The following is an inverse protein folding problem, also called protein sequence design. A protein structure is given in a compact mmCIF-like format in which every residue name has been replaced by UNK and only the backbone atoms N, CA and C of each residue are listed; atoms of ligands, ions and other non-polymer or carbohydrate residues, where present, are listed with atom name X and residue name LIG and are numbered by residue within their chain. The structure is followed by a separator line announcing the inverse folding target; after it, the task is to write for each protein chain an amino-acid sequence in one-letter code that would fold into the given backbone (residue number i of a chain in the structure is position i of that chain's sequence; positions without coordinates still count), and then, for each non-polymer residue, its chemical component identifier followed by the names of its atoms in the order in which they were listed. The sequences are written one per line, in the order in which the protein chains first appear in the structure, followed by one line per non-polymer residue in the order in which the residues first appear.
data_IF_766706872466
#
_entry.id   IF_766706872466
#
_cell.length_a   1.000
_cell.length_b   1.000
_cell.length_c   1.000
_cell.angle_alpha   90.00
_cell.angle_beta   90.00
_cell.angle_gamma   90.00
#
_symmetry.space_group_name_H-M   'P 1'
#
loop_
_entity.id
_entity.type
_entity.pdbx_description
1 polymer ?
#
# COMPACT_ATOMS: atom_id res chain seq x y z
N UNK A 1 64.04 -55.09 -19.40
CA UNK A 1 64.13 -57.03 -18.57
C UNK A 1 63.82 -56.87 -17.31
N UNK A 2 62.56 -57.31 -16.56
CA UNK A 2 62.39 -57.57 -15.14
C UNK A 2 62.52 -56.62 -14.44
N UNK A 3 61.38 -55.92 -13.86
CA UNK A 3 60.04 -56.11 -12.71
C UNK A 3 61.33 -56.71 -11.19
N UNK A 4 61.26 -55.48 -10.44
CA UNK A 4 61.33 -55.83 -8.60
C UNK A 4 60.01 -55.35 -8.46
N UNK A 5 58.65 -56.45 -8.14
CA UNK A 5 57.93 -56.32 -7.24
C UNK A 5 58.04 -56.60 -5.67
N UNK A 6 57.33 -56.17 -4.76
CA UNK A 6 57.01 -56.53 -3.53
C UNK A 6 56.35 -55.46 -2.68
N UNK A 7 55.11 -54.96 -3.15
CA UNK A 7 54.55 -55.16 -1.64
C UNK A 7 53.49 -56.00 -1.31
N UNK A 8 52.82 -56.60 -0.44
CA UNK A 8 52.18 -55.49 0.22
C UNK A 8 52.12 -55.17 2.10
N UNK A 9 51.48 -54.68 2.48
CA UNK A 9 49.93 -54.93 3.25
C UNK A 9 49.53 -53.81 3.96
N UNK A 10 49.00 -53.16 3.70
CA UNK A 10 47.33 -52.72 4.65
C UNK A 10 47.53 -52.45 5.82
N UNK A 11 47.09 -51.14 6.66
CA UNK A 11 45.83 -50.90 7.28
C UNK A 11 45.39 -49.76 7.73
N UNK A 12 44.35 -49.38 7.65
CA UNK A 12 43.50 -48.69 8.11
C UNK A 12 43.83 -46.61 7.84
N UNK A 13 43.35 -46.19 6.90
CA UNK A 13 41.91 -45.85 6.59
C UNK A 13 41.53 -44.90 7.83
N UNK A 14 41.03 -43.56 7.63
CA UNK A 14 40.09 -42.70 6.74
C UNK A 14 40.16 -41.41 7.84
N UNK A 15 39.75 -40.72 6.89
CA UNK A 15 39.36 -39.78 5.93
C UNK A 15 39.32 -38.05 5.85
N UNK A 16 40.59 -37.45 5.44
CA UNK A 16 40.63 -36.57 5.13
C UNK A 16 40.58 -35.80 3.73
N UNK A 17 39.70 -34.76 3.64
CA UNK A 17 40.22 -34.05 2.71
C UNK A 17 39.26 -34.32 1.39
N UNK A 18 37.79 -34.49 1.18
CA UNK A 18 37.26 -34.50 -0.30
C UNK A 18 36.44 -33.39 -0.07
N UNK A 19 36.31 -32.04 -0.05
CA UNK A 19 36.34 -31.08 -0.49
C UNK A 19 36.72 -30.92 -1.66
N UNK A 20 36.13 -30.59 -2.38
CA UNK A 20 36.80 -29.57 -3.54
C UNK A 20 36.88 -30.80 -4.99
N UNK A 21 36.28 -31.72 -5.22
CA UNK A 21 36.24 -32.56 -6.79
C UNK A 21 34.85 -33.28 -6.92
N UNK A 22 33.57 -32.28 -6.89
CA UNK A 22 32.39 -32.85 -7.60
C UNK A 22 31.67 -31.63 -7.83
N UNK A 23 32.61 -31.03 -8.51
CA UNK A 23 31.79 -29.56 -9.65
C UNK A 23 31.37 -30.54 -10.55
N UNK A 24 30.16 -30.53 -10.76
CA UNK A 24 29.21 -31.10 -12.08
C UNK A 24 28.48 -32.07 -12.03
N UNK A 25 26.68 -31.73 -12.40
CA UNK A 25 25.47 -32.18 -12.74
C UNK A 25 24.49 -32.09 -11.95
N UNK A 26 23.75 -30.83 -11.49
CA UNK A 26 22.33 -30.59 -11.15
C UNK A 26 22.30 -28.89 -10.97
N UNK A 27 22.74 -28.68 -11.86
CA UNK A 27 22.19 -27.23 -12.03
C UNK A 27 21.03 -27.28 -13.57
N UNK A 28 19.52 -27.72 -13.20
CA UNK A 28 18.18 -27.44 -14.06
C UNK A 28 17.19 -27.90 -13.47
N UNK A 29 16.81 -27.03 -13.20
CA UNK A 29 15.47 -27.18 -12.37
C UNK A 29 15.00 -27.68 -10.75
N UNK A 30 14.83 -26.33 -10.10
CA UNK A 30 13.71 -25.24 -10.03
C UNK A 30 13.76 -24.21 -9.40
N UNK A 31 14.48 -23.28 -9.90
CA UNK A 31 14.64 -21.67 -9.63
C UNK A 31 13.73 -21.15 -10.49
N UNK A 32 13.24 -21.19 -11.82
CA UNK A 32 12.56 -20.13 -12.70
C UNK A 32 10.88 -20.41 -11.95
N UNK A 33 10.20 -21.18 -10.87
CA UNK A 33 9.23 -21.17 -10.34
C UNK A 33 8.00 -19.87 -9.66
N UNK A 34 9.85 -19.51 -8.72
CA UNK A 34 9.07 -18.67 -7.42
C UNK A 34 9.43 -17.18 -8.12
N UNK A 35 10.34 -16.85 -9.10
CA UNK A 35 10.43 -15.64 -9.93
C UNK A 35 9.31 -15.24 -10.10
N UNK A 36 8.28 -15.57 -11.01
CA UNK A 36 7.62 -15.06 -11.75
C UNK A 36 6.12 -15.00 -10.94
N UNK A 37 5.76 -15.19 -9.65
CA UNK A 37 4.97 -14.73 -9.00
C UNK A 37 4.99 -13.83 -8.57
N UNK A 38 6.03 -12.67 -8.50
CA UNK A 38 6.36 -11.77 -7.04
C UNK A 38 6.21 -10.59 -7.99
N UNK A 39 5.79 -9.86 -9.55
CA UNK A 39 5.64 -9.33 -9.92
C UNK A 39 4.50 -8.54 -10.38
N UNK A 40 3.42 -9.66 -9.80
CA UNK A 40 1.91 -9.15 -10.07
C UNK A 40 1.27 -8.87 -8.59
N UNK A 41 1.76 -8.48 -7.87
CA UNK A 41 1.31 -8.43 -6.45
C UNK A 41 1.14 -6.75 -6.01
N UNK A 42 2.06 -5.50 -7.20
CA UNK A 42 2.45 -4.81 -6.19
C UNK A 42 1.69 -3.65 -7.25
N UNK A 43 0.66 -3.52 -7.93
CA UNK A 43 -0.22 -2.59 -8.30
C UNK A 43 -1.74 -2.43 -7.88
N UNK A 44 -1.90 -2.65 -6.65
CA UNK A 44 -2.95 -1.74 -6.71
C UNK A 44 -3.26 -0.71 -6.28
N UNK A 45 -3.93 0.16 -6.98
CA UNK A 45 -4.10 1.63 -6.79
C UNK A 45 -3.91 2.15 -5.47
N UNK A 46 -2.95 2.90 -5.05
CA UNK A 46 -3.61 3.72 -3.87
C UNK A 46 -4.08 5.08 -4.36
N UNK A 47 -5.39 4.88 -3.85
CA UNK A 47 -6.33 5.98 -4.49
C UNK A 47 -6.18 7.09 -3.14
N UNK A 48 -5.95 7.91 -3.49
CA UNK A 48 -5.58 9.43 -2.83
C UNK A 48 -6.60 9.37 -2.16
N UNK A 49 -7.51 8.86 -0.97
CA UNK A 49 -8.53 8.99 -0.89
C UNK A 49 -8.51 10.20 0.72
N UNK A 50 -9.82 10.46 1.22
CA UNK A 50 -9.59 11.74 2.10
C UNK A 50 -9.21 10.91 3.47
N UNK A 51 -9.64 9.51 3.34
CA UNK A 51 -9.24 8.74 4.33
C UNK A 51 -9.07 7.25 3.99
N UNK A 52 -8.53 6.31 4.16
CA UNK A 52 -8.48 4.89 3.91
C UNK A 52 -9.68 4.72 3.90
N UNK A 53 -10.06 3.70 2.88
CA UNK A 53 -11.45 2.97 2.81
C UNK A 53 -11.53 1.83 3.54
N UNK A 54 -10.05 0.91 3.82
CA UNK A 54 -10.17 -0.37 4.79
C UNK A 54 -10.13 0.63 6.42
N UNK A 55 -10.51 1.57 6.69
CA UNK A 55 -10.52 2.24 7.67
C UNK A 55 -11.45 2.85 8.18
N UNK A 56 -12.71 3.11 7.34
CA UNK A 56 -14.00 3.52 7.34
C UNK A 56 -14.48 3.17 8.68
N UNK A 57 -15.04 3.90 9.63
CA UNK A 57 -16.20 3.80 10.43
C UNK A 57 -17.21 4.50 10.83
N UNK A 58 -17.92 4.79 9.78
CA UNK A 58 -18.79 5.05 9.85
C UNK A 58 -19.75 5.16 8.83
N UNK A 59 -21.21 4.50 8.84
CA UNK A 59 -21.81 4.07 7.67
C UNK A 59 -21.93 5.12 6.27
N UNK A 60 -21.75 6.60 6.35
CA UNK A 60 -21.18 7.21 5.74
C UNK A 60 -19.89 7.21 4.68
N UNK A 61 -18.82 7.00 5.51
CA UNK A 61 -17.72 6.58 4.87
C UNK A 61 -17.81 5.29 4.20
N UNK A 62 -18.43 4.21 4.94
CA UNK A 62 -18.79 3.05 3.73
C UNK A 62 -19.90 2.93 2.82
N UNK A 63 -20.27 4.18 2.95
CA UNK A 63 -21.09 4.63 1.75
C UNK A 63 -20.29 5.58 0.23
N UNK A 64 -19.74 6.26 0.90
CA UNK A 64 -18.50 6.92 0.27
C UNK A 64 -17.68 5.80 -0.43
N UNK A 65 -16.65 4.80 0.18
CA UNK A 65 -16.18 4.14 -0.62
C UNK A 65 -16.83 2.90 -1.26
N UNK A 66 -18.29 2.60 -1.65
CA UNK A 66 -18.59 2.07 -2.29
C UNK A 66 -19.79 2.73 -3.25
N UNK A 67 -19.12 4.46 -3.48
CA UNK A 67 -19.84 4.80 -4.31
C UNK A 67 -18.56 5.99 -5.27
N UNK A 68 -18.44 5.42 -6.51
CA UNK A 68 -16.91 6.13 -7.39
C UNK A 68 -17.39 7.55 -7.22
N UNK A 69 -18.74 8.29 -7.55
CA UNK A 69 -18.79 9.56 -7.48
C UNK A 69 -18.67 9.72 -6.32
N UNK A 70 -19.05 10.15 -5.01
CA UNK A 70 -19.08 10.39 -3.78
C UNK A 70 -17.52 9.96 -3.45
N UNK A 71 -16.64 9.37 -3.32
CA UNK A 71 -15.39 9.21 -3.51
C UNK A 71 -14.30 10.22 -4.70
N UNK A 72 -15.17 10.25 -5.66
CA UNK A 72 -14.34 11.69 -6.15
C UNK A 72 -14.77 12.41 -5.64
N UNK A 73 -15.71 13.57 -4.87
CA UNK A 73 -16.25 14.32 -4.42
C UNK A 73 -15.27 14.64 -3.34
N UNK A 74 -15.07 13.57 -2.93
CA UNK A 74 -14.46 13.70 -1.36
C UNK A 74 -12.71 13.98 -1.55
N UNK A 75 -11.80 13.08 -2.51
CA UNK A 75 -10.65 13.43 -3.18
C UNK A 75 -10.29 14.61 -3.51
N UNK A 76 -11.74 15.48 -3.88
CA UNK A 76 -11.78 16.83 -4.30
C UNK A 76 -11.59 17.96 -3.71
N UNK A 77 -12.39 17.53 -2.28
CA UNK A 77 -13.08 18.04 -1.09
C UNK A 77 -11.17 18.17 -0.20
N UNK A 78 -10.52 17.08 -0.18
CA UNK A 78 -9.46 16.59 0.47
C UNK A 78 -8.53 17.86 -0.20
N UNK A 79 -8.14 17.70 -1.06
CA UNK A 79 -7.14 18.47 -2.37
C UNK A 79 -7.38 20.11 -1.92
N UNK A 80 -8.73 20.49 -2.18
CA UNK A 80 -8.93 21.96 -1.71
C UNK A 80 -8.85 21.99 -0.18
N UNK A 81 -9.49 21.09 0.60
CA UNK A 81 -8.79 21.88 2.22
C UNK A 81 -7.47 21.75 2.38
N UNK A 82 -7.13 20.74 1.82
CA UNK A 82 -5.28 20.77 2.06
C UNK A 82 -4.92 22.35 1.30
N UNK A 83 -5.36 22.37 0.35
CA UNK A 83 -4.63 23.93 0.14
C UNK A 83 -4.87 24.97 0.81
N UNK A 84 -6.06 25.42 1.13
CA UNK A 84 -6.40 26.11 2.17
C UNK A 84 -6.15 26.24 3.67
N UNK A 85 -5.79 25.13 3.85
CA UNK A 85 -5.15 24.74 5.13
C UNK A 85 -3.63 24.98 5.26
N UNK A 86 -2.85 24.65 3.85
CA UNK A 86 -1.76 25.19 3.69
C UNK A 86 -1.43 27.10 3.85
N UNK A 87 -2.31 27.18 3.09
CA UNK A 87 -2.60 28.31 2.81
C UNK A 87 -2.43 29.67 3.89
N UNK A 88 -3.10 29.04 5.08
CA UNK A 88 -3.57 29.43 6.36
C UNK A 88 -1.96 30.15 7.37
N UNK A 89 -1.74 31.05 7.12
CA UNK A 89 -0.30 31.24 7.63
C UNK A 89 -0.11 31.72 9.36
N UNK A 90 -1.16 31.73 9.92
CA UNK A 90 -1.03 31.97 11.23
C UNK A 90 -1.93 30.79 12.48
N UNK A 91 -1.52 30.86 13.27
CA UNK A 91 -2.40 29.20 14.02
C UNK A 91 -3.98 29.06 14.23
N UNK A 92 -4.28 31.07 14.38
CA UNK A 92 -5.58 30.96 14.40
C UNK A 92 -6.43 30.60 12.91
N UNK A 93 -5.92 30.86 12.00
CA UNK A 93 -6.41 30.68 10.96
C UNK A 93 -6.37 29.05 10.15
N UNK A 94 -5.08 28.89 10.80
CA UNK A 94 -5.18 26.65 10.77
C UNK A 94 -6.16 26.36 11.46
N UNK A 95 -6.54 26.87 12.66
CA UNK A 95 -7.46 25.90 13.37
C UNK A 95 -9.01 27.16 13.03
N UNK A 96 -9.50 28.10 12.74
CA UNK A 96 -10.70 27.87 11.93
C UNK A 96 -11.16 26.88 10.80
N UNK A 97 -9.97 27.02 9.88
CA UNK A 97 -9.70 26.15 8.42
C UNK A 97 -10.16 24.49 9.38
N UNK A 98 -9.35 23.67 10.56
CA UNK A 98 -9.42 22.74 10.51
C UNK A 98 -10.73 22.17 11.17
N UNK A 99 -11.04 23.86 12.13
CA UNK A 99 -12.89 23.64 12.91
C UNK A 99 -13.89 23.17 11.86
N UNK A 100 -13.97 23.97 10.78
CA UNK A 100 -15.04 23.87 10.05
C UNK A 100 -14.96 22.63 9.02
N UNK A 101 -13.71 22.12 8.68
CA UNK A 101 -13.77 21.04 7.92
C UNK A 101 -14.21 20.02 8.95
N UNK A 102 -13.75 19.72 10.02
CA UNK A 102 -14.51 19.01 11.40
C UNK A 102 -16.16 18.24 11.24
N UNK A 103 -16.49 20.38 11.88
CA UNK A 103 -18.33 20.15 11.70
C UNK A 103 -18.42 20.07 10.68
N UNK A 104 -17.96 19.82 8.90
CA UNK A 104 -18.55 19.37 7.68
C UNK A 104 -18.59 18.05 8.29
N UNK A 105 -17.66 17.20 8.42
CA UNK A 105 -17.71 15.57 8.72
C UNK A 105 -18.65 15.12 9.41
N UNK A 106 -18.99 15.98 10.79
CA UNK A 106 -20.33 15.51 11.50
C UNK A 106 -21.33 15.76 10.77
N UNK A 107 -21.64 16.53 9.69
CA UNK A 107 -22.83 17.02 8.82
C UNK A 107 -22.62 15.78 7.88
N UNK A 108 -22.06 15.05 7.38
CA UNK A 108 -21.67 14.42 6.13
C UNK A 108 -22.09 12.54 7.08
N UNK A 109 -21.37 12.47 8.08
CA UNK A 109 -22.04 11.46 9.05
C UNK A 109 -23.35 11.15 9.28
N UNK A 110 -23.72 12.27 10.13
CA UNK A 110 -25.08 12.54 9.92
C UNK A 110 -25.68 12.00 9.02
N UNK A 111 -25.78 11.87 7.63
CA UNK A 111 -26.73 11.58 6.72
C UNK A 111 -26.72 9.95 6.80
N UNK A 112 -25.30 9.04 7.51
CA UNK A 112 -25.27 7.69 7.38
C UNK A 112 -25.09 7.29 6.08
N UNK A 113 -25.66 6.22 5.62
CA UNK A 113 -25.52 5.78 4.40
C UNK A 113 -26.51 6.17 3.07
N UNK A 114 -26.95 7.79 3.69
CA UNK A 114 -28.36 8.12 2.73
C UNK A 114 -27.19 8.59 1.62
N UNK A 115 -27.64 8.21 -0.04
CA UNK A 115 -27.16 8.77 -0.86
C UNK A 115 -27.25 10.39 -1.50
N UNK A 116 -28.62 10.76 -1.43
CA UNK A 116 -28.91 11.68 -1.98
C UNK A 116 -29.18 13.03 -0.85
N UNK A 117 -28.41 12.27 0.36
CA UNK A 117 -28.53 13.16 1.84
C UNK A 117 -26.84 13.46 1.72
N UNK A 118 -26.16 12.43 1.49
CA UNK A 118 -24.53 12.73 1.68
C UNK A 118 -24.16 13.57 0.03
N UNK A 119 -24.53 13.10 -1.37
CA UNK A 119 -24.71 14.29 -2.04
C UNK A 119 -24.71 15.48 -2.17
N UNK A 120 -26.01 15.90 -1.50
CA UNK A 120 -25.84 17.53 -1.01
C UNK A 120 -24.96 18.05 -0.16
N UNK A 121 -24.67 17.31 0.69
CA UNK A 121 -23.36 17.47 1.50
C UNK A 121 -21.91 18.12 0.86
N UNK A 122 -21.95 17.22 0.12
CA UNK A 122 -20.55 17.08 -0.58
C UNK A 122 -20.73 18.17 -1.91
N UNK A 123 -22.12 18.46 -2.60
CA UNK A 123 -22.10 19.27 -3.23
C UNK A 123 -21.89 21.00 -2.63
N UNK A 124 -22.87 21.51 -1.41
CA UNK A 124 -22.86 21.92 -0.89
C UNK A 124 -21.03 22.83 -0.27
N UNK A 125 -20.29 22.15 0.33
CA UNK A 125 -19.10 21.62 0.81
C UNK A 125 -18.18 22.04 -0.20
N UNK A 126 -18.16 21.64 -1.63
CA UNK A 126 -17.77 22.34 -3.28
C UNK A 126 -17.87 23.30 -3.26
N UNK A 127 -19.25 23.57 -3.08
CA UNK A 127 -19.38 25.39 -3.81
C UNK A 127 -18.43 26.06 -1.89
N UNK A 128 -18.94 25.84 -1.12
CA UNK A 128 -17.76 26.54 -0.05
C UNK A 128 -16.47 26.63 -0.13
N UNK A 129 -15.35 25.74 -0.48
CA UNK A 129 -14.14 25.68 -0.68
C UNK A 129 -13.94 26.39 -1.92
N UNK A 130 -14.37 26.80 -2.72
CA UNK A 130 -14.58 27.48 -4.17
C UNK A 130 -14.68 28.69 -3.53
N UNK A 131 -15.67 29.20 -2.78
CA UNK A 131 -15.60 30.52 -2.39
C UNK A 131 -14.08 31.08 -1.81
N UNK A 132 -13.11 29.83 -1.12
CA UNK A 132 -12.16 30.18 -0.32
C UNK A 132 -11.02 29.86 -1.21
N UNK A 133 -10.94 29.56 -2.05
CA UNK A 133 -9.34 29.26 -3.31
C UNK A 133 -9.24 30.07 -4.15
#
# INVERSE_FOLDING_TARGET
MTLFMTDPVDSALESDNSLLSMIGQALVLPTVVCAAGLVLFWSLPASAQSFSCASADTPAEFAVCNSEDLLAMDETIETKFASIYVGATTAPERQAVSREQSEWLKRRDACGANFTCLNLRYEERMEMLNRQS
#
